data_IF_014711095643
#
_entry.id   IF_014711095643
#
_cell.length_a   1.000
_cell.length_b   1.000
_cell.length_c   1.000
_cell.angle_alpha   90.00
_cell.angle_beta   90.00
_cell.angle_gamma   90.00
#
_symmetry.space_group_name_H-M   'P 1'
#
loop_
_entity.id
_entity.type
_entity.pdbx_description
1 polymer ?
#
# COMPACT_ATOMS: atom_id res chain seq x y z
N UNK A 1 -14.73 -32.45 1.55
CA UNK A 1 -13.83 -31.63 2.30
C UNK A 1 -12.35 -31.78 1.40
N UNK A 2 -12.07 -30.86 1.26
CA UNK A 2 -10.51 -30.40 0.86
C UNK A 2 -9.53 -30.59 2.10
N UNK A 3 -8.12 -30.97 1.10
CA UNK A 3 -7.10 -30.86 2.17
C UNK A 3 -6.81 -29.36 3.23
N UNK A 4 -7.78 -28.88 2.60
CA UNK A 4 -7.40 -27.20 3.21
C UNK A 4 -8.27 -26.90 3.97
N UNK A 5 -9.28 -27.55 3.90
CA UNK A 5 -10.61 -27.75 4.86
C UNK A 5 -10.18 -28.27 6.10
N UNK A 6 -9.63 -29.85 5.89
CA UNK A 6 -9.09 -30.64 7.41
C UNK A 6 -8.16 -30.54 8.02
N UNK A 7 -7.48 -29.51 7.02
CA UNK A 7 -5.71 -28.64 8.21
C UNK A 7 -6.91 -27.73 8.98
N UNK A 8 -7.33 -26.85 8.26
CA UNK A 8 -8.22 -26.10 8.90
C UNK A 8 -8.93 -26.28 10.02
N UNK A 9 -9.68 -27.02 10.33
CA UNK A 9 -10.44 -27.56 11.42
C UNK A 9 -9.28 -28.40 12.09
N UNK A 10 -8.25 -28.88 12.15
CA UNK A 10 -7.51 -29.89 12.72
C UNK A 10 -6.84 -28.57 13.53
N UNK A 11 -6.38 -27.35 13.34
CA UNK A 11 -5.41 -26.46 13.79
C UNK A 11 -6.58 -25.85 14.87
N UNK A 12 -7.85 -25.76 14.55
CA UNK A 12 -8.62 -25.24 15.96
C UNK A 12 -8.90 -26.47 16.71
N UNK A 13 -8.30 -27.94 16.83
CA UNK A 13 -8.63 -28.75 17.83
C UNK A 13 -7.28 -28.56 18.95
N UNK A 14 -8.26 -28.77 20.27
CA UNK A 14 -7.25 -27.89 21.62
C UNK A 14 -6.03 -29.38 21.55
N UNK A 15 -6.22 -30.50 20.94
CA UNK A 15 -4.58 -30.95 21.19
C UNK A 15 -3.41 -30.52 20.40
N UNK A 16 -4.09 -30.11 19.08
CA UNK A 16 -2.98 -29.46 18.51
C UNK A 16 -2.41 -27.95 19.02
N UNK A 17 -2.94 -27.92 19.70
CA UNK A 17 -2.97 -26.11 20.32
C UNK A 17 -2.13 -26.42 21.53
N UNK A 18 -2.15 -27.13 22.37
CA UNK A 18 -1.21 -27.86 23.47
C UNK A 18 -0.15 -28.63 22.81
N UNK A 19 -0.09 -29.38 21.81
CA UNK A 19 1.41 -29.94 21.37
C UNK A 19 1.93 -28.57 20.35
N UNK A 20 1.83 -27.76 19.89
CA UNK A 20 2.02 -26.64 19.46
C UNK A 20 2.81 -25.92 20.10
N UNK A 21 2.13 -25.44 21.34
CA UNK A 21 2.55 -24.79 22.42
C UNK A 21 4.06 -25.78 23.16
N UNK A 22 3.72 -26.57 23.67
CA UNK A 22 4.64 -27.11 24.07
C UNK A 22 6.04 -27.76 23.30
N UNK A 23 5.86 -27.94 21.64
CA UNK A 23 6.75 -27.83 20.46
C UNK A 23 7.70 -25.82 20.71
N UNK A 24 6.86 -25.45 20.59
CA UNK A 24 7.68 -24.43 20.76
C UNK A 24 7.98 -23.73 21.91
N UNK A 25 7.96 -24.41 23.33
CA UNK A 25 8.72 -24.16 24.26
C UNK A 25 9.62 -25.09 24.49
N UNK A 26 9.90 -26.23 24.04
CA UNK A 26 10.61 -27.00 24.47
C UNK A 26 12.15 -26.69 22.79
N UNK A 27 11.47 -25.95 21.84
CA UNK A 27 12.26 -25.50 20.72
C UNK A 27 12.38 -24.22 20.81
N UNK A 28 12.24 -23.07 21.07
CA UNK A 28 12.11 -22.15 21.20
C UNK A 28 13.60 -21.19 20.57
N UNK A 29 14.72 -21.87 21.34
CA UNK A 29 15.76 -21.10 21.61
C UNK A 29 16.54 -21.49 20.18
N UNK A 30 16.17 -22.65 19.85
CA UNK A 30 16.90 -23.40 18.72
C UNK A 30 16.11 -22.27 17.60
N UNK A 31 14.58 -22.16 17.51
CA UNK A 31 14.21 -21.86 16.47
C UNK A 31 14.48 -20.06 16.47
N UNK A 32 14.76 -19.78 17.52
CA UNK A 32 14.81 -18.02 17.53
C UNK A 32 16.55 -17.77 16.80
N UNK A 33 17.29 -19.02 17.39
CA UNK A 33 19.10 -18.84 16.69
C UNK A 33 18.77 -19.18 15.31
N UNK A 34 17.75 -20.10 14.76
CA UNK A 34 17.74 -19.95 13.38
C UNK A 34 16.62 -19.34 12.77
N UNK A 35 16.41 -18.41 13.22
CA UNK A 35 15.38 -17.30 13.03
C UNK A 35 16.48 -15.75 12.52
N UNK A 36 17.08 -15.84 13.40
CA UNK A 36 18.65 -15.09 13.77
C UNK A 36 19.35 -14.89 12.88
N UNK A 37 20.02 -16.25 12.55
CA UNK A 37 21.25 -16.81 11.37
C UNK A 37 20.26 -16.24 9.64
N UNK A 38 19.30 -16.53 9.94
CA UNK A 38 18.13 -16.47 8.35
C UNK A 38 18.28 -15.05 8.49
N UNK A 39 18.05 -14.04 9.09
CA UNK A 39 17.56 -12.56 8.99
C UNK A 39 19.24 -11.85 9.11
N UNK A 40 20.54 -12.57 9.11
CA UNK A 40 21.40 -11.84 9.30
C UNK A 40 21.69 -12.12 8.24
N UNK A 41 21.48 -13.31 7.39
CA UNK A 41 22.38 -13.72 5.91
C UNK A 41 21.32 -12.75 5.11
N UNK A 42 20.19 -12.46 5.11
CA UNK A 42 19.03 -12.37 4.75
C UNK A 42 19.19 -10.97 4.51
N UNK A 43 19.59 -9.97 5.57
CA UNK A 43 19.40 -8.67 5.73
C UNK A 43 19.67 -7.54 4.88
N UNK A 44 20.89 -7.89 3.80
CA UNK A 44 21.46 -7.42 2.64
C UNK A 44 20.34 -7.27 1.82
N UNK A 45 20.37 -8.41 1.32
CA UNK A 45 18.98 -8.99 0.42
C UNK A 45 17.79 -8.16 0.36
N UNK A 46 17.41 -8.24 1.61
CA UNK A 46 16.51 -7.52 2.00
C UNK A 46 16.28 -5.48 1.82
N UNK A 47 17.32 -5.41 2.52
CA UNK A 47 17.47 -4.03 2.48
C UNK A 47 17.37 -3.28 0.81
N UNK A 48 18.09 -4.01 0.07
CA UNK A 48 18.81 -4.27 -1.40
C UNK A 48 17.14 -4.24 -1.71
N UNK A 49 16.61 -4.70 -1.79
CA UNK A 49 14.87 -5.20 -2.56
C UNK A 49 14.09 -4.33 -1.62
N UNK A 50 14.26 -3.46 -0.35
CA UNK A 50 12.96 -2.59 0.39
C UNK A 50 13.95 -0.97 -0.85
N UNK A 51 15.32 -1.09 -1.45
CA UNK A 51 15.35 0.02 -1.74
C UNK A 51 15.06 0.10 -3.22
N UNK A 52 15.36 -0.55 -4.01
CA UNK A 52 14.72 -0.71 -5.04
C UNK A 52 13.20 -0.23 -5.47
N UNK A 53 12.51 -1.06 -4.21
CA UNK A 53 11.27 -0.92 -4.26
C UNK A 53 10.48 0.99 -3.86
N UNK A 54 11.57 0.99 -3.24
CA UNK A 54 11.03 2.69 -2.90
C UNK A 54 11.67 3.58 -4.66
N UNK A 55 12.79 3.72 -4.97
CA UNK A 55 12.78 3.48 -6.36
C UNK A 55 12.04 3.82 -6.91
N UNK A 56 11.75 2.43 -7.40
CA UNK A 56 10.44 1.97 -8.45
C UNK A 56 9.18 3.17 -8.61
N UNK A 57 8.55 2.62 -6.67
CA UNK A 57 7.45 3.60 -6.39
C UNK A 57 7.79 5.55 -6.85
N UNK A 58 9.15 6.27 -6.16
CA UNK A 58 9.16 7.38 -6.50
C UNK A 58 9.20 7.84 -7.94
N UNK A 59 9.94 6.80 -8.76
CA UNK A 59 10.19 6.72 -10.20
C UNK A 59 8.21 6.96 -10.97
N UNK A 60 7.43 5.75 -10.59
CA UNK A 60 5.83 5.99 -10.68
C UNK A 60 5.39 7.31 -10.17
N UNK A 61 5.46 7.49 -9.04
CA UNK A 61 5.10 8.73 -8.47
C UNK A 61 5.28 10.13 -9.18
N UNK A 62 6.89 10.03 -9.91
CA UNK A 62 7.40 11.14 -10.75
C UNK A 62 6.65 11.15 -12.01
N UNK A 63 6.43 10.11 -12.74
CA UNK A 63 5.80 10.03 -13.81
C UNK A 63 4.34 10.81 -14.27
N UNK A 64 3.92 10.14 -12.72
CA UNK A 64 2.27 10.46 -12.52
C UNK A 64 2.08 12.40 -12.57
N UNK A 65 3.24 12.23 -11.57
CA UNK A 65 3.20 14.29 -11.25
C UNK A 65 3.39 14.69 -12.76
N UNK A 66 4.25 14.48 -13.49
CA UNK A 66 4.85 15.08 -14.16
C UNK A 66 3.63 15.02 -15.48
N UNK A 67 2.87 13.79 -16.10
CA UNK A 67 1.47 14.15 -16.52
C UNK A 67 0.50 14.44 -15.98
N UNK A 68 -0.20 14.44 -14.73
CA UNK A 68 -1.00 15.35 -14.21
C UNK A 68 -1.07 16.22 -14.06
N UNK A 69 0.38 17.05 -13.62
CA UNK A 69 0.48 18.33 -13.25
C UNK A 69 0.99 18.03 -11.77
N UNK A 70 2.33 18.97 -11.63
CA UNK A 70 2.82 19.12 -10.12
C UNK A 70 1.96 20.42 -9.33
N UNK A 71 0.77 20.39 -9.31
CA UNK A 71 0.20 21.91 -9.06
C UNK A 71 -1.05 21.14 -8.40
N UNK A 72 -1.87 21.47 -7.15
CA UNK A 72 -2.80 21.17 -6.49
C UNK A 72 -4.03 22.25 -7.20
N UNK A 73 -4.81 21.51 -8.06
CA UNK A 73 -5.85 22.05 -8.49
C UNK A 73 -6.71 22.74 -8.21
N UNK A 74 -7.03 22.30 -6.61
CA UNK A 74 -7.54 23.23 -5.80
C UNK A 74 -7.07 24.68 -5.20
N UNK A 75 -6.15 24.42 -4.65
CA UNK A 75 -5.11 25.25 -4.24
C UNK A 75 -4.49 26.33 -4.50
N UNK A 76 -3.14 24.88 -5.66
CA UNK A 76 -2.40 25.58 -6.00
C UNK A 76 -1.11 24.94 -5.26
N UNK A 77 -1.23 24.07 -4.57
CA UNK A 77 0.04 24.00 -3.36
C UNK A 77 0.88 23.13 -4.47
N UNK A 78 2.14 23.12 -4.69
CA UNK A 78 3.25 22.68 -5.24
C UNK A 78 4.14 22.13 -4.70
N UNK A 79 4.75 21.74 -3.22
CA UNK A 79 5.27 20.62 -2.93
C UNK A 79 5.24 19.83 -3.20
N UNK A 80 5.69 18.82 -3.98
CA UNK A 80 5.75 17.27 -4.39
C UNK A 80 5.04 16.40 -3.06
N UNK A 81 5.69 16.81 -1.99
CA UNK A 81 5.58 16.04 -0.56
C UNK A 81 4.03 15.98 -0.42
N UNK A 82 3.59 17.03 -0.67
CA UNK A 82 2.05 17.41 0.09
C UNK A 82 1.26 17.12 -1.26
N UNK A 83 1.47 16.10 -2.33
CA UNK A 83 0.74 16.59 -3.94
C UNK A 83 0.19 14.48 -3.66
N UNK A 84 -0.97 14.62 -4.18
CA UNK A 84 -1.68 12.86 -4.35
C UNK A 84 -2.42 13.19 -5.96
N UNK A 85 -2.72 12.12 -6.14
CA UNK A 85 -3.89 11.39 -7.44
C UNK A 85 -5.26 11.64 -6.65
N UNK A 86 -5.94 12.15 -7.10
CA UNK A 86 -7.79 12.10 -6.98
C UNK A 86 -7.95 11.41 -8.41
N UNK A 87 -9.28 11.00 -7.96
CA UNK A 87 -10.42 10.51 -8.90
C UNK A 87 -11.66 11.57 -9.00
N UNK A 88 -11.22 12.19 -10.48
CA UNK A 88 -12.04 13.50 -10.60
C UNK A 88 -14.00 13.61 -10.28
N UNK A 89 -14.36 11.83 -10.68
CA UNK A 89 -15.68 11.95 -10.11
C UNK A 89 -15.99 10.73 -8.76
N UNK A 90 -14.68 11.31 -7.96
CA UNK A 90 -14.89 10.05 -6.58
C UNK A 90 -14.76 8.44 -7.35
N UNK A 91 -14.68 7.94 -6.13
CA UNK A 91 -14.96 6.10 -6.79
C UNK A 91 -13.57 5.52 -6.26
N UNK A 92 -12.55 6.28 -6.04
CA UNK A 92 -11.53 5.72 -6.08
C UNK A 92 -11.07 4.00 -4.86
N UNK A 93 -12.27 3.78 -4.30
CA UNK A 93 -12.60 2.97 -3.78
C UNK A 93 -12.86 1.49 -4.15
N UNK A 94 -13.74 2.05 -5.60
CA UNK A 94 -14.61 1.34 -6.08
C UNK A 94 -13.03 0.40 -7.06
N UNK A 95 -12.70 1.81 -7.49
CA UNK A 95 -10.94 1.54 -8.59
C UNK A 95 -10.14 0.46 -7.71
N UNK A 96 -10.27 0.54 -6.70
CA UNK A 96 -8.92 0.29 -5.39
C UNK A 96 -9.32 -1.35 -5.56
N UNK A 97 -10.61 -1.70 -5.84
CA UNK A 97 -10.90 -3.06 -5.60
C UNK A 97 -11.15 -3.74 -6.88
N UNK A 98 -11.29 -3.19 -8.18
CA UNK A 98 -11.22 -3.48 -9.52
C UNK A 98 -9.39 -3.92 -9.95
N UNK A 99 -8.83 -3.07 -9.52
CA UNK A 99 -7.06 -3.13 -10.30
C UNK A 99 -6.38 -4.34 -9.51
N UNK A 100 -6.94 -4.43 -8.11
CA UNK A 100 -6.13 -5.42 -6.98
C UNK A 100 -4.61 -5.05 -7.27
N UNK A 101 -4.34 -3.74 -7.22
CA UNK A 101 -2.31 -3.23 -7.61
C UNK A 101 -2.81 -1.96 -7.03
N UNK A 102 -1.57 -0.97 -7.71
CA UNK A 102 -1.01 0.32 -7.10
C UNK A 102 -1.84 0.94 -8.21
N UNK A 103 -2.24 2.22 -8.05
CA UNK A 103 -3.18 2.83 -8.41
C UNK A 103 -1.65 3.69 -9.56
N UNK A 104 -0.98 4.10 -9.24
CA UNK A 104 0.40 4.77 -9.85
C UNK A 104 1.18 3.56 -10.84
N UNK A 105 1.41 2.38 -10.60
CA UNK A 105 1.49 1.21 -11.98
C UNK A 105 0.53 1.27 -12.61
N UNK A 106 -0.99 1.32 -12.37
CA UNK A 106 -1.99 1.30 -13.07
C UNK A 106 -2.29 2.45 -14.05
N UNK A 107 -1.87 3.13 -13.89
CA UNK A 107 -2.30 5.21 -14.30
C UNK A 107 -0.74 4.97 -15.45
N UNK A 108 0.44 4.44 -14.87
CA UNK A 108 1.78 4.16 -15.99
C UNK A 108 1.22 2.80 -16.85
N UNK A 109 0.91 2.09 -16.75
CA UNK A 109 0.06 0.90 -17.63
C UNK A 109 -0.41 1.27 -19.00
N UNK A 110 -2.04 1.77 -18.09
CA UNK A 110 -2.78 2.29 -18.74
C UNK A 110 -2.13 3.65 -19.80
N UNK A 111 -1.36 4.29 -20.09
CA UNK A 111 -0.96 5.23 -20.90
C UNK A 111 -1.52 6.65 -20.53
N UNK A 112 -1.92 6.59 -19.19
CA UNK A 112 -2.24 8.24 -18.01
C UNK A 112 -3.88 8.18 -18.72
N UNK A 113 -4.77 7.73 -18.63
CA UNK A 113 -5.93 8.43 -18.72
C UNK A 113 -6.86 9.37 -18.16
N UNK A 114 -7.64 9.73 -18.63
CA UNK A 114 -8.30 11.06 -18.08
C UNK A 114 -9.23 10.51 -16.42
N UNK A 115 -9.82 11.28 -16.12
CA UNK A 115 -10.63 11.27 -15.29
C UNK A 115 -10.03 11.55 -14.18
N UNK A 116 -8.53 11.52 -13.69
CA UNK A 116 -8.05 12.18 -12.22
C UNK A 116 -7.55 13.63 -12.42
N UNK A 117 -6.71 14.00 -11.45
CA UNK A 117 -5.84 15.07 -10.93
C UNK A 117 -5.13 15.00 -9.93
N UNK A 118 -4.98 16.34 -9.53
CA UNK A 118 -3.50 16.24 -8.72
C UNK A 118 -3.61 17.42 -7.33
N UNK A 119 -4.11 17.10 -6.16
CA UNK A 119 -4.72 17.67 -5.14
C UNK A 119 -3.12 17.65 -4.07
N UNK A 120 -3.33 18.18 -3.13
CA UNK A 120 -2.74 18.14 -2.20
C UNK A 120 -3.34 17.77 -1.29
N UNK A 121 -2.56 16.88 0.25
CA UNK A 121 -3.35 15.76 0.98
C UNK A 121 -4.66 16.73 1.48
N UNK A 122 -4.71 17.58 1.89
CA UNK A 122 -5.76 18.70 2.85
C UNK A 122 -6.45 18.65 1.86
N UNK A 123 -6.63 18.77 0.69
CA UNK A 123 -7.61 19.41 -0.53
C UNK A 123 -8.11 17.76 -0.67
N UNK A 124 -7.72 16.69 -0.66
CA UNK A 124 -7.80 15.46 -1.36
C UNK A 124 -9.00 14.82 0.09
N UNK A 125 -8.39 15.26 1.28
CA UNK A 125 -9.13 15.00 2.34
C UNK A 125 -10.62 15.36 2.43
N UNK A 126 -10.49 17.05 2.05
CA UNK A 126 -11.33 17.49 2.62
C UNK A 126 -12.94 16.85 1.64
N UNK A 127 -11.98 16.71 0.28
CA UNK A 127 -13.54 16.90 -0.74
C UNK A 127 -13.89 15.14 -0.21
N UNK A 128 -13.04 14.41 0.06
CA UNK A 128 -13.43 12.64 0.01
C UNK A 128 -14.20 12.54 1.43
N UNK A 129 -14.07 13.20 2.34
CA UNK A 129 -14.62 13.69 3.95
C UNK A 129 -16.03 14.48 3.90
N UNK A 130 -15.97 15.86 3.36
CA UNK A 130 -17.09 16.59 3.41
C UNK A 130 -17.69 17.07 2.02
N UNK A 131 -16.75 16.38 0.43
CA UNK A 131 -17.69 16.89 -0.46
C UNK A 131 -17.73 17.88 -1.13
N UNK A 132 -16.52 18.85 -0.36
CA UNK A 132 -15.84 20.06 -0.76
C UNK A 132 -14.60 20.83 -0.05
N UNK A 133 -13.99 21.66 -0.89
CA UNK A 133 -13.20 21.88 0.03
C UNK A 133 -12.74 23.62 0.13
N UNK A 134 -12.36 23.81 1.71
CA UNK A 134 -13.50 25.31 1.87
C UNK A 134 -12.47 25.91 1.65
N UNK A 135 -11.26 26.24 0.21
CA UNK A 135 -10.33 27.12 -0.63
C UNK A 135 -11.66 27.42 -1.74
N UNK A 136 -12.16 26.30 -1.86
CA UNK A 136 -13.54 26.87 -3.57
C UNK A 136 -14.48 27.63 -2.95
N UNK A 137 -14.84 27.53 -1.57
CA UNK A 137 -16.11 28.43 -1.25
C UNK A 137 -16.34 29.73 -0.32
N UNK A 138 -15.15 30.25 0.38
CA UNK A 138 -14.58 30.75 1.13
C UNK A 138 -13.06 32.12 0.74
N UNK A 139 -12.84 31.46 -0.45
CA UNK A 139 -11.08 32.39 -0.91
C UNK A 139 -11.53 33.98 -0.45
#
# INVERSE_FOLDING_TARGET
MTRNEYLAEYRTRPEYKTYRRKYWEENKEELNAQKRKYYAINKQGKEKKLASQKRYRQKLRNLVLNHYGKVCECCGESHIEFLGIDHILGGGSRHKKEIQGRLYYWLVNNNFPTGFRILCHNCNQALGAYGYCPHKIGG
#
